data_IF_110961038783
#
_entry.id   IF_110961038783
#
_cell.length_a   1.000
_cell.length_b   1.000
_cell.length_c   1.000
_cell.angle_alpha   90.00
_cell.angle_beta   90.00
_cell.angle_gamma   90.00
#
_symmetry.space_group_name_H-M   'P 1'
#
loop_
_entity.id
_entity.type
_entity.pdbx_description
1 polymer ?
#
# COMPACT_ATOMS: atom_id res chain seq x y z
N UNK A 1 7.61 32.34 -29.20
CA UNK A 1 7.15 32.16 -28.85
C UNK A 1 6.77 30.91 -28.60
N UNK A 2 6.44 30.92 -28.34
CA UNK A 2 5.75 30.19 -28.20
C UNK A 2 6.12 28.85 -27.22
N UNK A 3 6.06 28.44 -27.70
CA UNK A 3 6.41 27.05 -27.22
C UNK A 3 6.08 26.61 -26.09
N UNK A 4 6.17 26.92 -25.52
CA UNK A 4 6.54 26.34 -24.04
C UNK A 4 5.33 25.30 -23.67
N UNK A 5 4.72 25.59 -23.64
CA UNK A 5 3.65 25.15 -23.18
C UNK A 5 4.07 23.48 -23.13
N UNK A 6 4.53 22.98 -23.81
CA UNK A 6 4.46 21.57 -23.87
C UNK A 6 4.79 21.12 -22.20
N UNK A 7 5.67 21.68 -22.17
CA UNK A 7 6.41 21.17 -20.66
C UNK A 7 5.15 21.11 -19.36
N UNK A 8 4.46 21.15 -19.46
CA UNK A 8 3.67 21.03 -18.26
C UNK A 8 3.19 19.34 -18.51
N UNK A 9 3.09 18.87 -19.66
CA UNK A 9 2.79 17.20 -19.47
C UNK A 9 3.14 16.76 -18.88
N UNK A 10 4.72 16.87 -19.16
CA UNK A 10 5.41 15.51 -18.89
C UNK A 10 5.34 15.30 -17.62
N UNK A 11 5.10 16.28 -16.53
CA UNK A 11 5.53 15.92 -14.95
C UNK A 11 4.23 15.07 -14.85
N UNK A 12 2.77 15.10 -15.54
CA UNK A 12 1.94 13.45 -14.58
C UNK A 12 2.02 12.70 -15.07
N UNK A 13 3.04 12.67 -16.01
CA UNK A 13 3.12 10.93 -16.09
C UNK A 13 3.84 10.59 -14.98
N UNK A 14 4.93 11.04 -13.98
CA UNK A 14 5.71 10.51 -13.15
C UNK A 14 4.90 10.27 -12.15
N UNK A 15 3.78 10.84 -11.71
CA UNK A 15 3.18 10.44 -10.75
C UNK A 15 2.63 9.47 -10.20
N UNK A 16 2.32 8.51 -11.65
CA UNK A 16 1.95 7.28 -10.97
C UNK A 16 2.74 6.43 -10.87
N UNK A 17 4.19 6.50 -10.86
CA UNK A 17 5.54 5.27 -10.73
C UNK A 17 6.22 5.87 -9.34
N UNK A 18 5.31 7.04 -8.71
CA UNK A 18 6.19 7.40 -7.52
C UNK A 18 4.93 6.53 -6.16
N UNK A 19 4.88 5.37 -6.16
CA UNK A 19 4.39 4.36 -5.28
C UNK A 19 5.20 3.50 -4.47
N UNK A 20 5.73 4.02 -3.76
CA UNK A 20 7.34 3.51 -3.32
C UNK A 20 6.60 2.26 -2.30
N UNK A 21 5.28 1.95 -2.12
CA UNK A 21 4.84 0.96 -0.89
C UNK A 21 4.99 -0.44 -2.12
N UNK A 22 5.00 0.03 -3.02
CA UNK A 22 5.22 -1.89 -3.70
C UNK A 22 6.00 -2.98 -3.22
N UNK A 23 5.91 -4.01 -3.27
CA UNK A 23 6.41 -4.74 -1.97
C UNK A 23 6.08 -5.86 -1.48
N UNK A 24 6.50 -6.78 -1.04
CA UNK A 24 5.84 -8.08 -0.06
C UNK A 24 6.65 -7.47 1.25
N UNK A 25 5.61 -7.74 2.20
CA UNK A 25 5.78 -6.90 3.76
C UNK A 25 5.15 -8.30 5.00
N UNK A 26 5.74 -8.48 5.98
CA UNK A 26 5.40 -9.60 7.05
C UNK A 26 4.74 -8.06 8.27
N UNK A 27 3.34 -8.89 8.41
CA UNK A 27 3.11 -7.99 9.70
C UNK A 27 3.66 -8.17 11.08
N UNK A 28 4.02 -7.03 11.30
CA UNK A 28 4.76 -7.14 13.16
C UNK A 28 5.86 -7.58 13.30
N UNK A 29 6.11 -8.54 12.67
CA UNK A 29 7.26 -9.05 12.80
C UNK A 29 8.71 -8.54 11.54
N UNK A 30 9.79 -8.83 11.90
CA UNK A 30 10.63 -8.37 11.05
C UNK A 30 10.98 -9.57 9.46
N UNK A 31 10.73 -8.85 8.23
CA UNK A 31 11.11 -10.32 7.22
C UNK A 31 11.94 -11.14 7.42
N UNK A 32 12.24 -12.72 7.38
CA UNK A 32 12.89 -13.53 7.29
C UNK A 32 12.68 -14.39 5.88
N UNK A 33 13.09 -14.39 4.87
CA UNK A 33 12.94 -14.96 3.55
C UNK A 33 12.84 -16.46 3.76
N UNK A 34 13.84 -16.76 4.37
CA UNK A 34 13.70 -18.36 4.34
C UNK A 34 12.43 -18.65 5.78
N UNK A 35 12.12 -17.93 6.71
CA UNK A 35 10.51 -18.58 7.11
C UNK A 35 9.56 -18.63 6.49
N UNK A 36 8.75 -20.03 6.35
CA UNK A 36 7.55 -20.05 5.90
C UNK A 36 6.37 -20.70 7.29
N UNK A 37 7.21 -20.14 8.17
CA UNK A 37 5.96 -19.37 9.41
C UNK A 37 4.64 -19.25 9.20
N UNK A 38 3.43 -19.95 9.31
CA UNK A 38 2.32 -19.71 8.74
C UNK A 38 1.81 -18.86 9.85
N UNK A 39 2.29 -18.29 11.09
CA UNK A 39 1.60 -17.56 11.51
C UNK A 39 1.71 -16.25 11.60
N UNK A 40 2.95 -15.66 10.80
CA UNK A 40 3.36 -14.69 10.46
C UNK A 40 2.78 -14.27 8.97
N UNK A 41 1.32 -13.60 9.41
CA UNK A 41 0.94 -12.62 7.86
C UNK A 41 1.81 -11.94 6.88
N UNK A 42 1.77 -12.06 5.79
CA UNK A 42 2.28 -11.38 4.58
C UNK A 42 1.18 -10.83 4.11
N UNK A 43 1.72 -9.30 3.53
CA UNK A 43 1.17 -8.70 2.43
C UNK A 43 1.57 -7.78 1.79
N UNK A 44 0.95 -8.19 0.39
CA UNK A 44 1.74 -7.86 -0.97
C UNK A 44 0.82 -6.81 -1.35
N UNK A 45 1.38 -5.41 -2.15
CA UNK A 45 1.37 -4.23 -2.65
C UNK A 45 1.88 -4.63 -3.61
N UNK A 46 0.93 -4.31 -4.89
CA UNK A 46 1.26 -3.56 -6.25
C UNK A 46 0.71 -2.51 -6.57
N UNK A 47 0.81 -1.89 -7.48
CA UNK A 47 0.15 -0.43 -7.56
C UNK A 47 -1.31 -0.37 -7.96
N UNK A 48 -2.17 -1.84 -7.68
CA UNK A 48 -3.31 -2.12 -8.34
C UNK A 48 -4.18 -2.76 -6.57
N UNK A 49 -2.96 -3.25 -6.27
CA UNK A 49 -3.84 -4.23 -5.49
C UNK A 49 -3.29 -4.34 -4.13
N UNK A 50 -3.81 -5.01 -2.87
CA UNK A 50 -3.47 -5.64 -1.83
C UNK A 50 -3.90 -6.46 -1.46
N UNK A 51 -3.03 -7.33 -1.15
CA UNK A 51 -3.30 -9.00 -0.59
C UNK A 51 -3.06 -9.27 0.41
N UNK A 52 -3.72 -9.70 1.43
CA UNK A 52 -3.94 -9.75 2.75
C UNK A 52 -4.35 -11.00 3.19
N UNK A 53 -4.22 -11.58 4.57
CA UNK A 53 -4.81 -12.11 4.99
C UNK A 53 -6.45 -12.11 5.16
N UNK A 54 -6.90 -10.38 5.59
CA UNK A 54 -8.46 -10.08 4.96
C UNK A 54 -8.69 -10.07 3.52
N UNK A 55 -7.54 -10.29 2.75
CA UNK A 55 -8.81 -10.92 1.68
C UNK A 55 -7.99 -10.08 0.77
N UNK A 56 -7.88 -9.70 -0.74
CA UNK A 56 -8.01 -9.11 -1.99
C UNK A 56 -8.20 -7.76 -2.24
N UNK A 57 -7.44 -6.89 -2.04
CA UNK A 57 -8.03 -5.15 -2.06
C UNK A 57 -7.63 -4.58 -3.68
N UNK A 58 -8.66 -3.72 -4.30
CA UNK A 58 -8.04 -3.14 -5.52
C UNK A 58 -8.20 -1.61 -5.16
N UNK A 59 -7.25 -0.76 -5.34
CA UNK A 59 -6.46 0.10 -4.59
C UNK A 59 -7.45 1.09 -5.99
N UNK A 60 -8.54 1.96 -5.50
CA UNK A 60 -9.67 2.57 -6.12
C UNK A 60 -8.40 4.04 -6.28
N UNK A 61 -8.19 4.65 -5.65
CA UNK A 61 -7.65 5.82 -5.43
C UNK A 61 -6.18 5.88 -4.37
N UNK A 62 -5.25 6.50 -5.05
CA UNK A 62 -4.25 6.78 -3.88
C UNK A 62 -3.99 8.72 -3.88
N UNK A 63 -3.51 8.90 -2.44
CA UNK A 63 -3.46 10.19 -2.43
C UNK A 63 -2.17 10.07 -1.48
N UNK A 64 -0.96 11.05 -1.63
CA UNK A 64 -0.05 10.97 -0.58
C UNK A 64 0.39 12.09 -0.30
N UNK A 65 0.77 12.11 1.17
CA UNK A 65 0.99 14.30 1.74
C UNK A 65 1.88 13.45 2.67
N UNK A 66 3.23 13.89 2.19
CA UNK A 66 4.72 13.32 2.97
C UNK A 66 5.44 12.16 2.65
N UNK A 67 5.09 11.68 3.84
CA UNK A 67 5.39 10.16 3.80
C UNK A 67 4.19 9.09 4.15
N UNK A 68 3.10 9.78 3.93
CA UNK A 68 1.37 8.99 4.47
C UNK A 68 0.66 9.10 2.89
N UNK A 69 0.28 8.14 2.58
CA UNK A 69 -0.51 7.67 1.74
C UNK A 69 -2.00 7.10 2.45
N UNK A 70 -2.67 8.06 2.00
CA UNK A 70 -3.87 6.81 1.75
C UNK A 70 -4.86 6.74 0.91
N UNK A 71 -5.38 5.68 0.99
CA UNK A 71 -5.47 4.53 -0.06
C UNK A 71 -7.13 4.28 -0.21
N UNK A 72 -7.98 4.19 -1.19
CA UNK A 72 -9.01 4.20 -0.91
C UNK A 72 -8.99 2.85 -1.41
N UNK A 73 -9.78 1.77 -0.84
CA UNK A 73 -9.94 0.30 -1.60
C UNK A 73 -11.13 -0.38 -1.53
N UNK A 74 -11.09 -1.26 -2.03
CA UNK A 74 -12.51 -1.91 -2.31
C UNK A 74 -11.92 -3.59 -2.40
N UNK A 75 -12.49 -3.87 -1.27
CA UNK A 75 -11.77 -5.58 -0.72
C UNK A 75 -12.64 -6.63 -0.71
N UNK A 76 -12.44 -7.79 -1.14
CA UNK A 76 -13.32 -9.11 -0.98
C UNK A 76 -12.49 -9.89 -0.12
N UNK A 77 -13.22 -10.33 1.02
CA UNK A 77 -12.90 -11.04 1.73
C UNK A 77 -13.38 -12.49 1.68
N UNK A 78 -12.87 -13.44 2.56
CA UNK A 78 -13.73 -14.35 2.71
C UNK A 78 -14.57 -14.78 2.33
N UNK A 79 -15.08 -15.41 1.50
CA UNK A 79 -16.99 -16.02 1.64
C UNK A 79 -17.50 -14.77 0.32
N UNK A 80 -16.62 -13.92 -0.19
CA UNK A 80 -16.87 -12.94 -0.75
C UNK A 80 -17.67 -11.64 -0.55
N UNK A 81 -17.46 -11.71 0.44
CA UNK A 81 -18.13 -10.54 1.48
C UNK A 81 -16.84 -8.87 0.77
N UNK A 82 -18.03 -7.93 0.11
CA UNK A 82 -17.41 -6.62 0.10
C UNK A 82 -17.43 -5.80 0.76
N UNK A 83 -16.41 -5.40 0.78
CA UNK A 83 -15.90 -4.17 2.00
C UNK A 83 -15.20 -2.55 1.00
N UNK A 84 -15.64 -1.37 1.05
CA UNK A 84 -14.86 -0.40 0.52
C UNK A 84 -14.29 0.33 1.82
N UNK A 85 -13.21 1.00 1.86
CA UNK A 85 -12.81 1.99 2.81
C UNK A 85 -11.47 2.41 2.58
N UNK A 86 -11.23 3.20 3.73
CA UNK A 86 -9.87 4.01 3.12
C UNK A 86 -8.72 3.11 4.40
N UNK A 87 -7.85 3.13 4.16
CA UNK A 87 -6.34 2.60 4.86
C UNK A 87 -5.32 3.63 4.71
N UNK A 88 -4.37 3.55 5.47
CA UNK A 88 -3.52 4.41 5.65
C UNK A 88 -2.10 3.99 5.76
N UNK A 89 -1.09 3.93 5.13
CA UNK A 89 0.41 3.78 5.25
C UNK A 89 1.43 4.86 5.31
N UNK A 90 1.89 4.83 6.32
CA UNK A 90 2.69 5.97 6.99
C UNK A 90 4.21 4.93 6.66
N UNK A 91 5.63 5.30 5.53
CA UNK A 91 6.79 5.27 5.81
C UNK A 91 7.50 5.76 7.09
N UNK A 92 7.64 4.87 7.93
CA UNK A 92 8.71 5.12 8.73
C UNK A 92 10.17 5.15 8.45
N UNK A 93 10.81 4.01 7.55
CA UNK A 93 11.60 4.20 7.08
C UNK A 93 12.10 3.62 5.61
N UNK A 94 12.90 3.01 5.01
CA UNK A 94 12.65 2.41 3.95
C UNK A 94 12.27 0.97 3.61
N UNK A 95 12.42 0.09 4.89
CA UNK A 95 11.64 -1.14 5.40
C UNK A 95 10.67 -1.52 5.62
N UNK A 96 10.15 0.04 6.71
CA UNK A 96 9.19 0.19 7.58
C UNK A 96 8.01 0.64 7.19
N UNK A 97 6.88 0.25 7.65
CA UNK A 97 5.58 1.06 6.99
C UNK A 97 4.20 0.88 8.25
N UNK A 98 4.10 1.82 8.67
CA UNK A 98 2.49 1.77 9.52
C UNK A 98 1.70 1.81 9.13
N UNK A 99 0.74 0.25 9.47
CA UNK A 99 -0.43 0.48 8.36
C UNK A 99 -1.41 0.71 9.78
N UNK A 100 -2.82 1.63 9.24
CA UNK A 100 -4.19 1.32 10.36
C UNK A 100 -4.96 1.68 8.96
N UNK A 101 -6.59 1.25 9.61
CA UNK A 101 -7.39 1.46 8.91
C UNK A 101 -8.19 2.23 8.88
N UNK A 102 -9.75 2.27 8.30
CA UNK A 102 -10.10 3.74 8.19
C UNK A 102 -10.57 3.87 9.99
N UNK A 103 -10.99 3.33 10.86
CA UNK A 103 -11.53 3.81 11.77
C UNK A 103 -10.23 3.61 13.37
N UNK A 104 -8.90 3.55 12.61
CA UNK A 104 -7.93 2.97 13.60
C UNK A 104 -7.67 2.06 14.28
N UNK A 105 -8.62 1.17 14.16
CA UNK A 105 -9.02 0.07 15.02
C UNK A 105 -7.97 -1.33 14.80
N UNK A 106 -7.81 -1.74 13.59
CA UNK A 106 -6.39 -2.50 13.09
C UNK A 106 -5.17 -1.35 13.06
N UNK A 107 -4.27 -1.40 13.38
CA UNK A 107 -2.90 -1.40 13.14
C UNK A 107 -1.29 -1.71 13.26
N UNK A 108 -0.91 -2.25 12.21
CA UNK A 108 0.12 -2.91 12.51
C UNK A 108 1.07 -2.31 11.35
N UNK A 109 2.54 -2.88 12.21
CA UNK A 109 3.55 -2.32 11.34
C UNK A 109 4.05 -3.33 10.36
N UNK A 110 4.57 -3.23 9.08
CA UNK A 110 4.64 -3.97 8.25
C UNK A 110 6.17 -3.67 8.28
N UNK A 111 6.88 -4.83 7.87
CA UNK A 111 8.24 -4.73 7.63
C UNK A 111 8.70 -5.55 6.20
N UNK A 112 9.16 -4.68 5.31
CA UNK A 112 9.48 -5.38 4.39
C UNK A 112 10.22 -6.36 3.92
N UNK A 113 10.20 -7.01 3.01
CA UNK A 113 10.89 -8.06 2.87
C UNK A 113 12.20 -7.89 1.49
N UNK A 114 12.80 -8.58 1.32
CA UNK A 114 14.32 -7.74 0.66
C UNK A 114 13.51 -9.10 -0.69
#
# INVERSE_FOLDING_TARGET
MVALAMLATIATCLAEDDFPLVGTYTENEPCQPESTDPKVSRVKITPTEIDSVFGLCTILQKKREGNTFAVHVDCKGAGGAQMLGDVTFTMRDDNTIDFADQDQTYKAVLHKCP
#
